data_IF_904462707565
#
_entry.id   IF_904462707565
#
_cell.length_a   1.000
_cell.length_b   1.000
_cell.length_c   1.000
_cell.angle_alpha   90.00
_cell.angle_beta   90.00
_cell.angle_gamma   90.00
#
_symmetry.space_group_name_H-M   'P 1'
#
loop_
_entity.id
_entity.type
_entity.pdbx_description
1 polymer ?
#
# COMPACT_ATOMS: atom_id res chain seq x y z
N UNK A 1 29.66 -34.12 3.32
CA UNK A 1 28.78 -33.91 4.46
C UNK A 1 27.86 -34.10 3.97
N UNK A 2 26.57 -34.95 3.99
CA UNK A 2 25.26 -35.29 3.92
C UNK A 2 24.32 -34.36 4.42
N UNK A 3 23.71 -33.64 3.67
CA UNK A 3 22.51 -33.25 4.11
C UNK A 3 21.68 -33.53 2.91
N UNK A 4 20.80 -34.66 3.27
CA UNK A 4 19.30 -34.97 2.58
C UNK A 4 17.74 -35.10 3.23
N UNK A 5 17.09 -33.78 3.55
CA UNK A 5 15.71 -33.67 4.02
C UNK A 5 14.87 -33.34 3.09
N UNK A 6 13.64 -33.58 2.86
CA UNK A 6 12.21 -33.72 2.11
C UNK A 6 12.38 -32.37 2.03
N UNK A 7 12.71 -31.70 0.76
CA UNK A 7 12.06 -30.30 0.41
C UNK A 7 11.91 -29.89 -0.87
N UNK A 8 10.95 -30.58 -2.15
CA UNK A 8 11.19 -30.38 -3.39
C UNK A 8 11.71 -29.00 -4.03
N UNK A 9 13.43 -28.83 -3.54
CA UNK A 9 13.41 -27.02 -4.17
C UNK A 9 13.47 -27.39 -6.11
N UNK A 10 12.23 -26.72 -6.24
CA UNK A 10 12.04 -26.96 -8.07
C UNK A 10 13.16 -25.41 -8.36
N UNK A 11 13.74 -26.34 -9.24
CA UNK A 11 14.53 -25.25 -10.18
C UNK A 11 13.43 -24.61 -11.09
N UNK A 12 13.73 -23.01 -10.64
CA UNK A 12 12.66 -22.15 -11.69
C UNK A 12 13.72 -21.75 -12.70
N UNK A 13 13.57 -21.27 -13.64
CA UNK A 13 13.94 -20.27 -14.43
C UNK A 13 13.79 -19.29 -14.80
N UNK A 14 13.79 -17.53 -14.23
CA UNK A 14 13.09 -16.28 -14.43
C UNK A 14 14.07 -15.76 -15.28
N UNK A 15 13.52 -15.12 -16.37
CA UNK A 15 14.62 -14.21 -17.33
C UNK A 15 14.82 -12.78 -16.24
N UNK A 16 16.36 -12.81 -16.54
CA UNK A 16 16.93 -11.87 -15.72
C UNK A 16 16.12 -10.02 -15.85
N UNK A 17 15.81 -10.03 -16.83
CA UNK A 17 15.21 -8.50 -16.93
C UNK A 17 14.17 -8.47 -16.24
N UNK A 18 13.34 -9.00 -15.41
CA UNK A 18 12.48 -9.66 -14.57
C UNK A 18 12.14 -9.44 -13.30
N UNK A 19 13.69 -9.67 -12.93
CA UNK A 19 14.33 -9.86 -11.40
C UNK A 19 15.52 -8.78 -11.34
N UNK A 20 15.12 -8.29 -9.85
CA UNK A 20 16.16 -6.95 -9.41
C UNK A 20 16.39 -8.17 -8.16
N UNK A 21 17.42 -7.92 -7.91
CA UNK A 21 18.63 -7.77 -5.96
C UNK A 21 17.27 -7.98 -5.20
N UNK A 22 16.73 -8.69 -4.26
CA UNK A 22 15.78 -8.58 -3.15
C UNK A 22 16.74 -7.16 -2.30
N UNK A 23 17.69 -7.16 -1.75
CA UNK A 23 18.12 -6.19 -1.04
C UNK A 23 18.85 -4.70 -1.45
N UNK A 24 18.21 -4.89 -2.84
CA UNK A 24 17.80 -3.08 -3.52
C UNK A 24 16.60 -2.82 -3.41
N UNK A 25 15.95 -2.23 -2.66
CA UNK A 25 14.81 -1.69 -2.64
C UNK A 25 14.34 -0.49 -3.56
N UNK A 26 13.48 -0.15 -3.96
CA UNK A 26 13.29 1.42 -4.72
C UNK A 26 12.98 2.55 -3.77
N UNK A 27 13.96 3.10 -4.44
CA UNK A 27 14.35 4.33 -3.80
C UNK A 27 12.39 5.56 -3.74
N UNK A 28 11.80 5.38 -4.57
CA UNK A 28 10.57 5.99 -5.06
C UNK A 28 9.22 5.63 -4.73
N UNK A 29 8.44 5.09 -4.27
CA UNK A 29 7.42 4.79 -4.23
C UNK A 29 6.16 5.16 -5.21
N UNK A 30 6.58 6.51 -5.75
CA UNK A 30 5.24 6.96 -6.70
C UNK A 30 6.21 6.78 -7.79
N UNK A 31 7.44 6.50 -8.36
CA UNK A 31 7.64 5.54 -9.62
C UNK A 31 7.24 4.27 -9.55
N UNK A 32 6.87 3.51 -8.49
CA UNK A 32 6.52 2.04 -8.45
C UNK A 32 5.24 2.05 -8.58
N UNK A 33 4.35 2.89 -8.03
CA UNK A 33 2.94 2.80 -8.64
C UNK A 33 2.56 3.18 -10.06
N UNK A 34 3.11 4.30 -10.64
CA UNK A 34 3.09 4.33 -12.04
C UNK A 34 3.78 3.28 -12.68
N UNK A 35 3.97 1.54 -12.25
CA UNK A 35 4.04 1.16 -12.94
C UNK A 35 2.65 -0.14 -13.30
N UNK A 36 1.70 0.65 -12.28
CA UNK A 36 0.56 -0.02 -12.04
C UNK A 36 -0.54 1.11 -12.79
N UNK A 37 -0.25 1.71 -14.05
CA UNK A 37 -1.23 2.68 -14.86
C UNK A 37 -1.14 1.90 -15.99
N UNK A 38 -2.95 1.74 -15.99
CA UNK A 38 -3.88 0.98 -16.97
C UNK A 38 -4.24 -0.28 -16.26
N UNK A 39 -4.14 -0.95 -14.92
CA UNK A 39 -4.20 -1.65 -14.27
C UNK A 39 -5.73 -1.43 -13.78
N UNK A 40 -6.83 -2.13 -14.24
CA UNK A 40 -8.19 -1.96 -13.91
C UNK A 40 -8.47 -1.96 -12.62
N UNK A 41 -9.35 -1.08 -12.13
CA UNK A 41 -9.42 -1.11 -10.60
C UNK A 41 -10.39 -2.11 -9.74
N UNK A 42 -10.23 -3.14 -9.03
CA UNK A 42 -10.45 -3.59 -8.21
C UNK A 42 -10.74 -3.96 -6.88
N UNK A 43 -12.21 -3.85 -6.32
CA UNK A 43 -12.10 -3.63 -5.08
C UNK A 43 -11.41 -4.55 -3.88
N UNK A 44 -10.60 -4.55 -2.92
CA UNK A 44 -9.70 -5.61 -2.35
C UNK A 44 -8.55 -6.67 -3.79
N UNK A 45 -8.39 -5.55 -4.38
CA UNK A 45 -7.41 -6.24 -5.35
C UNK A 45 -6.21 -5.71 -4.88
N UNK A 46 -5.17 -6.61 -5.15
CA UNK A 46 -3.74 -6.04 -4.95
C UNK A 46 -2.88 -6.78 -6.00
N UNK A 47 -2.79 -6.62 -7.09
CA UNK A 47 -2.15 -7.43 -8.22
C UNK A 47 -2.47 -6.62 -9.66
N UNK A 48 -1.68 -7.11 -10.51
CA UNK A 48 -2.07 -6.38 -11.85
C UNK A 48 -3.20 -6.97 -13.00
N UNK A 49 -3.72 -8.00 -12.17
CA UNK A 49 -5.27 -8.21 -12.49
C UNK A 49 -6.13 -7.91 -11.48
N UNK A 50 -6.02 -6.38 -10.90
CA UNK A 50 -6.95 -5.88 -10.44
C UNK A 50 -6.44 -4.83 -9.24
N UNK A 51 -6.42 -3.64 -9.15
CA UNK A 51 -5.40 -3.53 -7.68
C UNK A 51 -6.84 -2.02 -7.16
N UNK A 52 -6.97 -1.59 -5.97
CA UNK A 52 -7.82 -0.95 -5.14
C UNK A 52 -6.25 0.16 -4.85
N UNK A 53 -7.37 1.35 -4.25
CA UNK A 53 -6.71 2.55 -3.61
C UNK A 53 -5.67 1.66 -2.05
N UNK A 54 -5.55 0.88 -1.96
CA UNK A 54 -4.75 0.74 -0.56
C UNK A 54 -3.75 -0.34 -1.01
N UNK A 55 -4.48 -1.67 -2.10
CA UNK A 55 -3.31 -2.30 -3.17
C UNK A 55 -2.48 -1.43 -3.19
N UNK A 56 -2.42 -0.50 -4.16
CA UNK A 56 -1.72 0.35 -4.90
C UNK A 56 -0.83 1.02 -4.03
N UNK A 57 -0.90 1.27 -2.92
CA UNK A 57 -0.11 2.11 -1.89
C UNK A 57 0.55 1.08 -1.34
N UNK A 58 0.43 -0.46 -0.81
CA UNK A 58 0.77 -1.37 -0.39
C UNK A 58 2.04 -2.05 -1.25
N UNK A 59 1.67 -2.02 -2.47
CA UNK A 59 2.82 -2.64 -3.84
C UNK A 59 3.67 -1.44 -3.76
N UNK A 60 3.46 -0.66 -3.80
CA UNK A 60 4.52 0.90 -4.13
C UNK A 60 5.49 0.61 -2.60
N UNK A 61 4.98 0.81 -1.63
CA UNK A 61 5.41 0.83 -0.16
C UNK A 61 6.18 -0.34 -0.21
N UNK A 62 6.11 -1.55 -0.16
CA UNK A 62 6.53 -3.09 0.20
C UNK A 62 7.96 -2.95 -0.90
N UNK A 63 7.80 -2.79 -2.20
CA UNK A 63 8.73 -2.47 -3.29
C UNK A 63 10.43 -1.58 -2.71
N UNK A 64 9.51 -0.68 -2.05
CA UNK A 64 10.23 0.61 -1.74
C UNK A 64 10.77 0.45 0.19
N UNK A 65 10.52 -1.19 0.66
CA UNK A 65 11.13 -1.84 1.64
C UNK A 65 10.51 -1.21 2.62
N UNK A 66 9.15 -0.16 2.57
CA UNK A 66 8.42 0.21 3.86
C UNK A 66 7.72 -0.63 4.14
N UNK A 67 7.16 -1.41 5.30
CA UNK A 67 6.20 -2.02 5.68
C UNK A 67 4.74 -1.07 5.83
N UNK A 68 3.96 -2.08 4.97
CA UNK A 68 2.20 -0.75 4.74
C UNK A 68 1.64 -2.24 4.72
N UNK A 69 0.56 -1.60 6.45
CA UNK A 69 -0.38 -2.56 6.05
C UNK A 69 -1.49 -2.75 4.82
N UNK A 70 -2.62 -3.98 4.42
CA UNK A 70 -3.35 -3.89 3.63
C UNK A 70 -4.59 -2.70 3.16
N UNK A 71 -4.81 -2.39 4.32
CA UNK A 71 -6.64 -1.89 4.20
C UNK A 71 -6.25 -0.03 4.81
N UNK A 72 -6.89 0.73 4.13
CA UNK A 72 -6.30 2.14 4.52
C UNK A 72 -6.55 2.59 5.71
N UNK A 73 -7.66 2.41 5.98
CA UNK A 73 -7.67 3.00 8.24
C UNK A 73 -5.98 2.35 8.72
N UNK A 74 -5.18 1.51 8.15
CA UNK A 74 -4.12 0.75 9.12
C UNK A 74 -3.27 1.30 8.00
N UNK A 75 -3.43 2.01 7.31
CA UNK A 75 -2.47 2.50 6.24
C UNK A 75 -2.39 4.10 7.07
N UNK A 76 -3.64 4.69 7.05
CA UNK A 76 -3.63 5.41 7.89
C UNK A 76 -3.17 5.85 9.06
N UNK A 77 -3.16 4.69 9.73
CA UNK A 77 -2.56 4.63 11.05
C UNK A 77 -1.03 4.41 11.00
N UNK A 78 -0.83 3.72 10.58
CA UNK A 78 0.65 3.03 10.26
C UNK A 78 1.58 4.33 9.72
N UNK A 79 1.15 4.72 8.08
CA UNK A 79 2.36 5.42 7.55
C UNK A 79 2.65 6.65 8.16
N UNK A 80 3.87 7.46 8.08
CA UNK A 80 4.17 9.15 8.45
C UNK A 80 3.33 9.95 9.29
N UNK A 81 3.66 10.99 8.87
CA UNK A 81 3.49 12.17 10.03
C UNK A 81 2.09 13.75 9.39
N UNK A 82 1.28 13.54 9.88
CA UNK A 82 -0.17 14.56 9.71
C UNK A 82 0.51 15.66 8.96
N UNK A 83 -0.19 16.18 7.86
CA UNK A 83 0.32 17.67 7.49
C UNK A 83 -0.89 18.82 7.94
N UNK A 84 -0.65 19.71 8.30
CA UNK A 84 -1.93 20.83 8.41
C UNK A 84 -2.59 21.29 7.08
N UNK A 85 -3.83 21.58 7.46
CA UNK A 85 -4.25 22.17 6.63
C UNK A 85 -3.65 23.23 5.30
N UNK A 86 -2.66 23.60 5.90
CA UNK A 86 -1.66 24.94 5.16
C UNK A 86 -0.71 24.27 4.91
N UNK A 87 -0.60 23.56 3.38
CA UNK A 87 0.47 23.23 2.66
C UNK A 87 0.31 23.76 1.29
N UNK A 88 1.66 24.99 1.33
CA UNK A 88 2.02 25.60 0.37
C UNK A 88 2.55 23.99 -0.92
N UNK A 89 1.43 24.22 -1.78
CA UNK A 89 1.73 23.22 -2.95
C UNK A 89 3.53 24.19 -3.46
N UNK A 90 4.54 23.08 -3.68
CA UNK A 90 5.45 23.13 -3.92
C UNK A 90 6.67 22.71 -2.94
N UNK A 91 6.71 22.42 -1.39
CA UNK A 91 7.85 22.07 -0.73
C UNK A 91 7.82 20.43 -1.21
N UNK A 92 9.10 20.36 -1.44
CA UNK A 92 9.32 19.06 -1.63
C UNK A 92 10.21 19.08 -0.18
N UNK A 93 9.27 17.59 0.30
CA UNK A 93 9.65 17.19 1.59
C UNK A 93 10.06 15.85 1.07
N UNK A 94 11.15 14.69 2.32
CA UNK A 94 10.55 13.26 2.17
C UNK A 94 9.21 13.01 2.33
N UNK A 95 8.99 11.88 1.48
CA UNK A 95 7.89 11.61 1.89
C UNK A 95 7.29 10.76 3.05
N UNK A 96 7.25 11.65 4.21
CA UNK A 96 6.31 11.66 5.51
C UNK A 96 4.83 11.18 5.23
N UNK A 97 4.28 10.58 5.58
CA UNK A 97 2.52 10.28 5.00
C UNK A 97 1.94 10.32 6.32
N UNK A 98 1.25 11.23 6.34
CA UNK A 98 0.56 12.05 7.23
C UNK A 98 -0.67 11.89 8.11
N UNK A 99 -0.82 11.57 9.37
CA UNK A 99 -2.06 10.92 10.21
C UNK A 99 -2.41 11.69 11.65
N UNK A 100 -3.76 12.24 11.43
CA UNK A 100 -4.41 12.36 12.47
C UNK A 100 -5.68 11.98 13.15
N UNK A 101 -5.77 12.10 14.60
CA UNK A 101 -6.59 11.38 14.79
C UNK A 101 -8.46 11.94 14.87
N UNK A 102 -8.72 12.93 13.94
CA UNK A 102 -10.02 13.76 13.67
C UNK A 102 -10.53 13.47 12.55
N UNK A 103 -10.14 12.18 11.65
CA UNK A 103 -11.09 11.75 10.57
C UNK A 103 -11.50 10.17 10.75
N UNK A 104 -11.33 10.15 12.13
CA UNK A 104 -12.25 8.73 12.89
C UNK A 104 -14.11 9.71 13.15
N UNK A 105 -13.81 11.24 13.79
CA UNK A 105 -15.17 11.74 13.98
C UNK A 105 -16.15 12.30 13.12
N UNK A 106 -15.33 12.63 11.91
CA UNK A 106 -16.17 13.27 11.20
C UNK A 106 -16.54 12.45 9.81
N UNK A 107 -16.14 11.13 9.74
CA UNK A 107 -16.78 10.27 8.87
C UNK A 107 -17.99 9.53 9.71
N UNK A 108 -18.17 8.77 10.98
CA UNK A 108 -19.50 8.45 11.70
C UNK A 108 -20.55 9.25 11.71
N UNK A 109 -19.83 10.71 12.00
CA UNK A 109 -21.30 11.96 12.45
C UNK A 109 -21.77 12.42 11.12
N UNK A 110 -21.55 11.45 9.37
CA UNK A 110 -22.48 11.54 8.74
C UNK A 110 -22.77 10.58 7.97
N UNK A 111 -22.56 9.29 8.80
CA UNK A 111 -23.27 8.02 8.24
C UNK A 111 -24.28 7.63 9.32
N UNK A 112 -24.57 8.96 10.42
CA UNK A 112 -25.79 8.44 11.31
C UNK A 112 -26.85 9.72 10.68
N UNK A 113 -26.92 10.13 9.86
CA UNK A 113 -27.96 10.90 9.61
C UNK A 113 -28.70 10.32 8.47
N UNK A 114 -28.08 8.99 7.30
CA UNK A 114 -28.90 8.51 6.24
C UNK A 114 -29.95 7.92 6.88
N UNK A 115 -30.73 8.35 7.06
CA UNK A 115 -32.52 7.08 6.72
C UNK A 115 -32.51 5.74 6.51
N UNK A 116 -32.09 4.91 7.13
CA UNK A 116 -32.51 3.38 6.55
C UNK A 116 -31.05 2.61 6.45
N UNK A 117 -29.59 2.69 6.98
CA UNK A 117 -28.59 2.08 7.20
C UNK A 117 -28.31 1.40 8.84
N UNK A 118 -29.31 0.17 8.74
CA UNK A 118 -28.31 -0.59 10.21
C UNK A 118 -27.58 -1.42 10.44
N UNK A 119 -26.47 -1.12 11.09
CA UNK A 119 -25.19 -1.97 11.33
C UNK A 119 -25.60 -3.55 11.78
N UNK A 120 -24.85 -4.44 11.60
CA UNK A 120 -25.07 -6.08 11.98
C UNK A 120 -24.37 -6.11 13.37
N UNK A 121 -24.59 -6.46 14.39
CA UNK A 121 -24.38 -6.72 16.16
C UNK A 121 -22.80 -7.45 15.94
#
# INVERSE_FOLDING_TARGET
QQESEDGRSLRLYLPRRHVRPANLPFTDPAAVAQLFFGVPYLWGGNSVRGIDCSGLVQAACLASGIACPGDSDLQEVALGTRLSETIAVGQKRPMAFPVSRRVREAVWARVDRAPGVSAPR
#
